data_IF_648302097391
#
_entry.id   IF_648302097391
#
_cell.length_a   1.000
_cell.length_b   1.000
_cell.length_c   1.000
_cell.angle_alpha   90.00
_cell.angle_beta   90.00
_cell.angle_gamma   90.00
#
_symmetry.space_group_name_H-M   'P 1'
#
loop_
_entity.id
_entity.type
_entity.pdbx_description
1 polymer ?
#
# COMPACT_ATOMS: atom_id res chain seq x y z
N UNK A 1 12.56 11.37 -7.37
CA UNK A 1 12.29 10.37 -7.76
C UNK A 1 11.13 9.86 -6.94
N UNK A 2 9.73 9.56 -7.31
CA UNK A 2 8.63 9.16 -6.54
C UNK A 2 8.57 7.93 -5.94
N UNK A 3 8.34 7.79 -4.54
CA UNK A 3 8.57 6.55 -3.76
C UNK A 3 7.43 5.18 -4.59
N UNK A 4 8.22 4.02 -5.16
CA UNK A 4 6.91 3.25 -5.70
C UNK A 4 6.08 2.68 -4.58
N UNK A 5 5.16 1.98 -5.17
CA UNK A 5 3.85 1.37 -3.88
C UNK A 5 3.70 0.37 -4.09
N UNK A 6 3.03 -0.35 -2.84
CA UNK A 6 3.31 -1.61 -2.84
C UNK A 6 1.90 -1.98 -2.87
N UNK A 7 0.47 -2.39 -3.37
CA UNK A 7 -0.86 -2.20 -3.17
C UNK A 7 -1.22 -3.72 -2.65
N UNK A 8 -1.75 -3.64 -1.41
CA UNK A 8 -1.51 -5.03 -0.37
C UNK A 8 -3.19 -5.33 -1.00
N UNK A 9 -3.25 -6.59 -2.19
CA UNK A 9 -4.29 -7.35 -2.01
C UNK A 9 -4.13 -8.77 -1.35
N UNK A 10 -4.03 -8.81 0.05
CA UNK A 10 -4.41 -9.79 0.67
C UNK A 10 -5.83 -10.49 0.69
N UNK A 11 -6.96 -9.60 0.78
CA UNK A 11 -8.31 -10.08 -0.14
C UNK A 11 -8.42 -9.64 -1.20
N UNK A 12 -8.28 -10.45 -2.46
CA UNK A 12 -8.30 -9.77 -3.68
C UNK A 12 -10.09 -9.57 -3.93
N UNK A 13 -11.27 -10.95 -3.75
CA UNK A 13 -12.30 -10.41 -3.91
C UNK A 13 -12.70 -8.94 -3.34
N UNK A 14 -12.20 -8.36 -1.59
CA UNK A 14 -12.29 -7.11 -1.42
C UNK A 14 -11.74 -5.77 -2.18
N UNK A 15 -10.95 -6.02 -2.66
CA UNK A 15 -9.99 -5.04 -3.37
C UNK A 15 -10.12 -5.34 -4.90
N UNK A 16 -11.59 -5.68 -5.40
CA UNK A 16 -12.05 -5.78 -6.62
C UNK A 16 -13.49 -4.96 -6.68
N UNK A 17 -13.93 -4.73 -5.24
CA UNK A 17 -15.21 -4.40 -5.31
C UNK A 17 -14.78 -2.63 -5.85
N UNK A 18 -16.02 -2.33 -6.33
CA UNK A 18 -16.02 -1.49 -7.17
C UNK A 18 -16.95 -0.30 -6.49
N UNK A 19 -16.30 1.00 -6.26
CA UNK A 19 -17.00 2.24 -5.49
C UNK A 19 -16.85 3.12 -6.56
N UNK A 20 -18.11 3.31 -7.06
CA UNK A 20 -18.68 4.45 -8.31
C UNK A 20 -18.26 3.97 -9.67
N UNK A 21 -18.45 2.78 -9.60
CA UNK A 21 -18.14 1.88 -11.07
C UNK A 21 -16.99 1.62 -11.19
N UNK A 22 -15.67 1.75 -10.55
CA UNK A 22 -14.21 1.55 -10.72
C UNK A 22 -13.99 0.80 -9.04
N UNK A 23 -13.32 -0.28 -9.45
CA UNK A 23 -12.31 -1.32 -8.26
C UNK A 23 -11.18 -0.81 -7.34
N UNK A 24 -11.25 -0.47 -6.08
CA UNK A 24 -10.32 0.44 -5.12
C UNK A 24 -9.09 -0.20 -5.63
N UNK A 25 -9.11 -1.05 -6.04
CA UNK A 25 -7.23 -1.43 -6.51
C UNK A 25 -7.11 -0.21 -7.61
N UNK A 26 -7.76 0.15 -8.66
CA UNK A 26 -7.37 0.65 -10.37
C UNK A 26 -7.92 2.26 -9.55
N UNK A 27 -8.93 2.24 -8.70
CA UNK A 27 -8.89 3.69 -8.12
C UNK A 27 -7.64 4.13 -7.62
N UNK A 28 -6.62 3.64 -6.66
CA UNK A 28 -5.44 3.78 -5.68
C UNK A 28 -4.19 4.22 -6.66
N UNK A 29 -4.11 3.28 -7.86
CA UNK A 29 -3.22 3.58 -8.76
C UNK A 29 -3.44 4.17 -9.51
N UNK A 30 -4.86 4.99 -9.96
CA UNK A 30 -4.66 6.03 -10.76
C UNK A 30 -4.95 7.46 -9.31
N UNK A 31 -4.99 7.59 -8.77
CA UNK A 31 -5.08 8.55 -7.45
C UNK A 31 -3.20 8.84 -7.30
N UNK A 32 -2.88 7.76 -6.92
CA UNK A 32 -0.99 7.90 -6.81
C UNK A 32 -0.36 7.79 -7.91
N UNK A 33 -1.13 7.81 -9.34
CA UNK A 33 -0.01 8.36 -10.40
C UNK A 33 -0.22 9.80 -10.36
N UNK A 34 -1.30 10.08 -10.49
CA UNK A 34 -1.34 11.97 -9.37
C UNK A 34 -0.52 12.44 -8.66
N UNK A 35 -0.25 11.74 -8.08
CA UNK A 35 0.51 12.08 -6.86
C UNK A 35 2.15 11.72 -7.66
N UNK A 36 2.48 11.34 -8.45
CA UNK A 36 3.71 10.81 -9.32
C UNK A 36 4.04 9.24 -9.31
N UNK A 37 3.24 8.54 -8.84
CA UNK A 37 3.60 7.16 -8.73
C UNK A 37 3.81 6.53 -10.02
N UNK A 38 5.04 5.90 -10.39
CA UNK A 38 4.93 5.06 -11.71
C UNK A 38 4.74 4.05 -11.59
N UNK A 39 5.56 3.23 -10.34
CA UNK A 39 5.99 1.76 -10.45
C UNK A 39 4.77 1.25 -9.15
N UNK A 40 4.11 0.09 -9.78
CA UNK A 40 3.22 -0.30 -8.35
C UNK A 40 3.62 -2.06 -8.41
N UNK A 41 3.90 -3.00 -6.91
CA UNK A 41 3.52 -3.67 -6.95
C UNK A 41 2.49 -4.44 -6.12
N UNK A 42 1.66 -5.03 -6.87
CA UNK A 42 0.52 -5.59 -6.11
C UNK A 42 1.04 -7.28 -5.08
N UNK A 43 0.56 -7.01 -3.87
CA UNK A 43 1.25 -8.05 -3.07
C UNK A 43 0.19 -8.81 -2.78
N UNK A 44 0.08 -9.80 -3.21
CA UNK A 44 -1.08 -11.25 -2.81
C UNK A 44 -1.12 -11.82 -4.22
N UNK A 45 -1.97 -11.38 -5.09
CA UNK A 45 -2.19 -12.21 -6.41
C UNK A 45 -0.82 -12.95 -7.23
N UNK A 46 -1.22 -13.91 -7.59
CA UNK A 46 -0.20 -14.65 -8.63
C UNK A 46 -0.22 -14.15 -10.23
N UNK A 47 -1.47 -13.47 -10.33
CA UNK A 47 -1.55 -13.04 -11.64
C UNK A 47 -2.52 -11.75 -11.58
N UNK A 48 -2.01 -10.92 -12.83
CA UNK A 48 -2.44 -9.63 -12.82
C UNK A 48 -4.10 -9.48 -12.99
N UNK A 49 -5.22 -9.26 -11.80
CA UNK A 49 -6.46 -9.37 -11.40
C UNK A 49 -6.87 -8.26 -13.18
N UNK A 50 -7.83 -9.19 -13.21
CA UNK A 50 -8.80 -8.93 -14.35
C UNK A 50 -9.27 -7.57 -14.59
N UNK A 51 -9.63 -6.83 -13.47
CA UNK A 51 -9.80 -5.01 -13.31
C UNK A 51 -8.94 -4.50 -13.42
N UNK A 52 -7.48 -4.83 -13.58
CA UNK A 52 -6.46 -4.55 -13.67
C UNK A 52 -5.90 -4.26 -15.40
N UNK A 53 -6.04 -5.72 -16.17
CA UNK A 53 -6.21 -6.03 -17.59
C UNK A 53 -6.67 -5.05 -17.68
N UNK A 54 -8.33 -4.84 -17.44
CA UNK A 54 -9.29 -4.16 -18.42
C UNK A 54 -9.46 -2.69 -17.98
N UNK A 55 -8.78 -2.28 -17.42
CA UNK A 55 -8.48 -1.07 -16.60
C UNK A 55 -7.53 0.20 -17.68
N UNK A 56 -8.26 1.31 -18.46
CA UNK A 56 -7.03 2.12 -19.38
C UNK A 56 -6.16 2.96 -18.03
N UNK A 57 -5.14 2.08 -17.57
CA UNK A 57 -3.76 2.47 -16.74
C UNK A 57 -3.45 3.45 -18.11
N UNK A 58 -2.97 4.89 -17.19
CA UNK A 58 -1.28 5.44 -18.17
C UNK A 58 -0.46 4.53 -18.44
N UNK A 59 -0.22 4.82 -19.99
CA UNK A 59 0.73 4.14 -20.33
C UNK A 59 2.47 3.63 -19.70
N UNK A 60 2.54 4.76 -19.27
CA UNK A 60 4.05 4.60 -18.45
C UNK A 60 4.06 3.97 -17.13
N UNK A 61 2.90 3.32 -16.61
CA UNK A 61 2.45 3.23 -15.29
C UNK A 61 3.29 1.52 -15.75
N UNK A 62 4.31 0.88 -14.39
CA UNK A 62 4.77 -0.21 -14.29
C UNK A 62 4.24 -1.11 -13.55
N UNK A 63 3.82 -2.48 -13.60
CA UNK A 63 2.81 -3.19 -12.64
C UNK A 63 3.35 -4.38 -12.49
N UNK A 64 4.24 -4.80 -11.35
CA UNK A 64 4.81 -6.10 -10.86
C UNK A 64 3.92 -7.20 -9.84
N UNK A 65 4.02 -7.76 -10.10
CA UNK A 65 3.01 -9.16 -8.96
C UNK A 65 4.37 -9.53 -8.29
N UNK A 66 4.08 -9.43 -6.78
CA UNK A 66 4.46 -10.07 -6.10
C UNK A 66 3.21 -11.17 -5.17
N UNK A 67 3.78 -12.33 -5.37
CA UNK A 67 2.65 -13.65 -4.49
C UNK A 67 3.04 -13.73 -3.26
N UNK A 68 2.07 -13.39 -2.65
CA UNK A 68 1.87 -13.47 -0.88
C UNK A 68 1.03 -13.41 -0.33
N UNK A 69 1.09 -14.22 0.77
CA UNK A 69 0.14 -14.60 2.19
C UNK A 69 0.39 -13.03 3.69
N UNK A 70 -0.39 -13.10 3.90
CA UNK A 70 -0.74 -11.72 5.19
C UNK A 70 0.65 -12.74 6.17
N UNK A 71 0.46 -13.87 5.89
CA UNK A 71 2.43 -14.47 6.59
C UNK A 71 3.88 -14.15 6.04
N UNK A 72 3.53 -13.92 4.85
CA UNK A 72 4.91 -14.08 4.25
C UNK A 72 5.10 -12.20 3.48
N UNK A 73 3.81 -11.56 3.52
CA UNK A 73 3.73 -10.46 3.56
C UNK A 73 5.21 -9.36 4.12
N UNK A 74 5.03 -9.35 5.33
CA UNK A 74 6.27 -8.61 6.07
C UNK A 74 7.70 -9.36 5.37
N UNK A 75 7.98 -10.18 5.10
CA UNK A 75 9.33 -10.90 4.50
C UNK A 75 9.69 -10.19 3.00
N UNK A 76 8.05 -10.24 2.51
CA UNK A 76 8.18 -9.59 0.32
C UNK A 76 8.20 -8.36 0.99
N UNK A 77 7.86 -7.72 1.40
CA UNK A 77 8.17 -6.11 1.60
C UNK A 77 9.65 -5.58 1.70
N UNK A 78 9.89 -6.00 3.06
CA UNK A 78 11.47 -6.59 3.34
C UNK A 78 12.61 -6.31 1.92
N UNK A 79 12.32 -7.62 1.41
CA UNK A 79 13.33 -8.27 0.10
C UNK A 79 13.08 -6.81 -0.99
N UNK A 80 11.82 -6.63 -0.77
CA UNK A 80 11.06 -5.25 -1.78
C UNK A 80 12.18 -4.13 -1.57
N UNK A 81 11.91 -3.36 -0.45
CA UNK A 81 12.21 -2.32 0.14
C UNK A 81 14.17 -2.15 -0.06
N UNK A 82 14.66 -3.25 0.62
CA UNK A 82 15.79 -4.23 0.38
C UNK A 82 16.96 -3.45 -1.02
N UNK A 83 15.80 -3.33 -2.36
CA UNK A 83 16.54 -3.25 -3.32
C UNK A 83 15.82 -1.56 -3.72
N UNK A 84 14.92 -0.86 -2.92
CA UNK A 84 14.65 0.22 -3.32
C UNK A 84 14.43 1.57 -2.46
N UNK A 85 14.81 1.27 -1.50
CA UNK A 85 15.38 1.92 0.11
C UNK A 85 13.93 2.49 0.77
N UNK A 86 13.04 2.96 0.03
CA UNK A 86 11.87 3.74 0.32
C UNK A 86 10.78 2.45 -0.43
N UNK A 87 9.65 2.25 0.44
CA UNK A 87 8.24 1.63 0.19
C UNK A 87 7.14 2.72 0.27
N UNK A 88 6.16 2.64 -0.45
CA UNK A 88 4.93 3.00 0.20
C UNK A 88 4.31 1.96 0.19
N UNK A 89 2.99 1.37 1.02
CA UNK A 89 2.03 0.81 0.91
C UNK A 89 0.70 0.94 1.25
N UNK A 90 -0.17 0.30 0.15
CA UNK A 90 -1.49 0.81 0.27
C UNK A 90 -2.54 -0.67 0.14
N UNK A 91 -3.44 -0.48 1.07
CA UNK A 91 -4.75 -1.35 1.32
C UNK A 91 -5.36 -1.50 -0.31
N UNK A 92 -5.58 -2.64 -0.65
CA UNK A 92 -6.21 -2.39 -2.04
C UNK A 92 -7.53 -2.35 -1.96
N UNK A 93 -8.01 -3.19 -0.80
CA UNK A 93 -9.38 -3.10 -0.10
C UNK A 93 -9.77 -1.98 0.59
N UNK A 94 -9.32 -0.41 0.79
CA UNK A 94 -10.02 0.06 1.98
C UNK A 94 -10.08 1.48 0.95
N UNK A 95 -10.93 2.31 0.86
CA UNK A 95 -11.18 3.50 0.50
C UNK A 95 -10.35 4.82 1.19
N UNK A 96 -9.36 5.28 0.37
CA UNK A 96 -8.54 6.49 1.06
C UNK A 96 -8.91 7.63 0.27
N UNK A 97 -8.80 8.81 1.27
CA UNK A 97 -8.95 10.12 0.14
C UNK A 97 -7.49 10.34 -0.22
N UNK A 98 -7.59 10.60 -1.23
CA UNK A 98 -6.45 11.14 -1.93
C UNK A 98 -5.58 12.11 -1.66
N UNK A 99 -5.75 12.97 -0.83
CA UNK A 99 -5.16 14.31 -0.25
C UNK A 99 -3.90 13.28 0.78
N UNK A 100 -4.70 12.45 1.83
CA UNK A 100 -4.43 11.80 2.68
C UNK A 100 -2.61 10.74 1.57
N UNK A 101 -2.82 10.25 0.50
CA UNK A 101 -2.40 9.81 -0.48
C UNK A 101 -0.55 11.11 -0.15
N UNK A 102 -1.02 12.13 -0.71
CA UNK A 102 -0.34 13.40 -0.80
C UNK A 102 0.68 13.66 0.46
N UNK A 103 -0.48 13.73 1.51
CA UNK A 103 0.52 13.85 2.32
C UNK A 103 1.43 13.05 3.40
N UNK A 104 0.77 11.81 3.30
CA UNK A 104 1.83 10.49 3.40
C UNK A 104 3.01 10.13 2.65
N UNK A 105 3.32 10.20 1.21
CA UNK A 105 4.28 10.50 0.18
C UNK A 105 5.20 11.69 0.61
N UNK A 106 4.77 12.98 0.78
CA UNK A 106 5.52 14.62 1.20
C UNK A 106 5.86 14.42 3.01
N UNK A 107 5.54 13.62 3.95
CA UNK A 107 5.82 13.90 5.08
C UNK A 107 7.33 13.37 5.06
N UNK A 108 8.39 14.11 5.83
CA UNK A 108 9.83 13.81 6.25
C UNK A 108 9.76 12.95 7.33
N UNK A 109 9.27 12.18 7.85
CA UNK A 109 9.36 10.87 8.39
C UNK A 109 8.14 10.18 8.12
N UNK A 110 8.16 8.87 7.59
CA UNK A 110 7.14 7.57 7.47
C UNK A 110 6.36 7.95 8.77
N UNK A 111 4.68 7.94 7.80
CA UNK A 111 3.68 7.89 8.88
C UNK A 111 2.71 6.77 8.03
N UNK A 112 1.90 5.99 9.53
CA UNK A 112 1.11 4.90 8.93
C UNK A 112 -0.39 5.87 9.37
N UNK A 113 -1.48 5.23 8.00
CA UNK A 113 -3.01 6.07 8.59
C UNK A 113 -3.75 4.07 8.60
N UNK A 114 -4.58 4.83 9.95
CA UNK A 114 -5.78 3.50 10.05
C UNK A 114 -6.61 3.47 9.13
N UNK A 115 -6.89 2.28 9.01
CA UNK A 115 -8.24 1.91 8.57
C UNK A 115 -9.30 2.48 9.71
N UNK A 116 -10.49 3.07 9.21
CA UNK A 116 -11.60 3.50 10.41
C UNK A 116 -12.29 2.39 10.70
N UNK A 117 -12.45 2.15 12.02
CA UNK A 117 -13.22 1.15 12.81
C UNK A 117 -12.31 -0.12 12.81
N UNK A 118 -10.91 -0.56 12.47
CA UNK A 118 -10.54 -1.65 12.60
C UNK A 118 -9.51 -2.36 14.17
N UNK A 119 -9.20 -3.20 14.03
CA UNK A 119 -8.46 -3.54 14.96
C UNK A 119 -7.16 -3.24 15.59
N UNK A 120 -6.65 -2.86 16.50
CA UNK A 120 -5.22 -2.67 17.12
C UNK A 120 -3.84 -3.40 16.18
N UNK A 121 -4.41 -4.39 15.47
CA UNK A 121 -3.88 -5.50 15.14
C UNK A 121 -3.62 -5.63 13.29
N UNK A 122 -4.71 -5.09 12.69
CA UNK A 122 -5.24 -4.50 11.25
C UNK A 122 -3.94 -4.31 10.83
N UNK A 123 -3.64 -4.49 9.26
CA UNK A 123 -2.74 -3.63 8.71
C UNK A 123 -3.33 -2.51 8.39
N UNK A 124 -2.43 -1.55 7.96
CA UNK A 124 -2.84 0.07 7.93
C UNK A 124 -3.79 0.18 6.41
N UNK A 125 -4.03 1.15 6.53
CA UNK A 125 -5.20 1.16 5.32
C UNK A 125 -3.74 2.30 4.17
N UNK A 126 -3.01 2.84 4.74
CA UNK A 126 -1.59 3.34 3.78
C UNK A 126 -0.67 3.81 5.15
N UNK A 127 0.91 3.52 4.46
CA UNK A 127 2.17 3.51 5.35
C UNK A 127 3.32 3.94 4.46
N UNK A 128 4.19 5.06 4.66
CA UNK A 128 5.37 4.65 4.30
C UNK A 128 6.43 4.11 5.22
N UNK A 129 7.29 2.94 4.67
CA UNK A 129 8.00 1.91 5.30
C UNK A 129 9.14 2.64 4.72
N UNK A 130 10.28 3.03 6.29
CA UNK A 130 11.50 2.72 5.88
C UNK A 130 11.96 1.25 6.36
N UNK A 131 13.62 1.00 6.05
CA UNK A 131 13.87 -0.49 6.09
C UNK A 131 13.74 -0.71 8.16
N UNK A 132 14.10 0.15 8.61
CA UNK A 132 14.13 0.23 10.29
C UNK A 132 12.68 -0.59 10.44
N UNK A 133 11.62 0.45 10.31
CA UNK A 133 10.62 -0.09 10.80
C UNK A 133 9.87 -1.57 10.23
N UNK A 134 10.57 -1.96 9.03
CA UNK A 134 9.98 -3.08 8.01
C UNK A 134 10.85 -4.57 8.93
N UNK A 135 12.18 -3.81 9.31
CA UNK A 135 13.06 -4.68 10.43
C UNK A 135 11.90 -4.90 11.75
N UNK A 136 11.64 -3.68 12.13
CA UNK A 136 10.62 -4.44 13.48
C UNK A 136 9.47 -5.12 13.11
N UNK A 137 8.91 -4.83 11.92
CA UNK A 137 8.05 -5.68 11.28
C UNK A 137 8.20 -7.19 11.03
N UNK A 138 9.12 -7.49 10.83
CA UNK A 138 9.72 -8.93 10.28
C UNK A 138 9.88 -9.71 11.46
N UNK A 139 10.42 -9.00 12.91
CA UNK A 139 11.28 -9.49 13.56
C UNK A 139 10.66 -9.30 14.90
N UNK A 140 9.53 -8.20 14.76
CA UNK A 140 8.81 -8.39 16.48
C UNK A 140 7.21 -8.16 16.12
N UNK A 141 6.76 -7.95 14.75
CA UNK A 141 5.61 -7.99 14.13
C UNK A 141 4.63 -6.65 14.26
N UNK A 142 3.92 -6.66 13.47
CA UNK A 142 3.12 -5.64 13.01
C UNK A 142 2.73 -4.86 14.27
N UNK A 143 1.68 -5.07 15.23
CA UNK A 143 1.10 -4.28 16.82
C UNK A 143 2.60 -3.50 17.37
N UNK A 144 4.14 -4.50 17.25
CA UNK A 144 5.45 -3.08 18.01
C UNK A 144 5.38 -2.53 16.98
N UNK A 145 5.49 -2.35 15.56
CA UNK A 145 5.58 -1.80 14.85
C UNK A 145 5.11 -0.39 14.68
N UNK A 146 3.28 -0.94 14.66
CA UNK A 146 2.55 0.02 14.70
C UNK A 146 2.57 0.84 16.04
N UNK A 147 3.21 1.13 17.16
CA UNK A 147 3.21 1.42 18.60
C UNK A 147 4.88 2.79 18.10
N UNK A 148 5.62 1.62 17.43
CA UNK A 148 7.15 2.78 17.22
C UNK A 148 6.68 3.92 16.24
N UNK A 149 5.98 3.34 15.38
CA UNK A 149 5.81 4.96 14.33
C UNK A 149 4.57 5.43 14.54
N UNK A 150 4.53 7.03 13.71
CA UNK A 150 3.93 7.99 14.18
C UNK A 150 2.84 7.82 13.14
N UNK A 151 1.66 7.83 13.75
CA UNK A 151 0.32 7.78 13.00
C UNK A 151 -0.48 8.89 12.48
N UNK A 152 -0.99 9.02 11.25
CA UNK A 152 -1.07 10.42 10.64
C UNK A 152 -3.06 10.28 11.09
N UNK A 153 -3.45 11.79 11.64
CA UNK A 153 -4.65 11.68 12.31
C UNK A 153 -4.94 12.81 11.11
N UNK A 154 -6.45 12.45 10.55
CA UNK A 154 -6.78 12.94 9.27
C UNK A 154 -7.44 13.84 10.27
N UNK A 155 -6.75 15.87 9.52
CA UNK A 155 -7.87 17.00 10.15
C UNK A 155 -8.82 17.16 10.56
N UNK A 156 -9.15 17.46 11.65
CA UNK A 156 -10.89 17.21 11.58
C UNK A 156 -11.50 18.27 11.36
#
# INVERSE_FOLDING_TARGET
>A
MTIPTAILCTDLPAAQQPVGGVPLLVRHMKELYKQGVRVFYLCGPSALPLPIQQARLPDDIHVHMIPATSDTLPRQLHTLNARLGDLFIVRGDCLIDPRLFATLLTRSVPHWLAVPHATAAALPAAARLSSAELDIWVNAGLKPWLQSSPRLQPDT
#
